data_IF_174013117274
#
_entry.id   IF_174013117274
#
_cell.length_a   1.000
_cell.length_b   1.000
_cell.length_c   1.000
_cell.angle_alpha   90.00
_cell.angle_beta   90.00
_cell.angle_gamma   90.00
#
_symmetry.space_group_name_H-M   'P 1'
#
loop_
_entity.id
_entity.type
_entity.pdbx_description
1 polymer ?
#
# COMPACT_ATOMS: atom_id res chain seq x y z
N UNK A 1 3.17 1.83 -15.27
CA UNK A 1 3.10 2.95 -16.70
C UNK A 1 4.52 2.96 -17.30
N UNK A 2 4.45 3.87 -18.47
CA UNK A 2 6.00 3.24 -19.40
C UNK A 2 6.96 4.65 -18.33
N UNK A 3 6.59 5.24 -17.87
CA UNK A 3 7.57 6.26 -17.06
C UNK A 3 7.70 5.34 -15.24
N UNK A 4 7.59 4.22 -15.26
CA UNK A 4 8.23 3.46 -13.94
C UNK A 4 7.28 4.32 -12.74
N UNK A 5 5.95 5.09 -13.05
CA UNK A 5 5.15 5.02 -12.18
C UNK A 5 3.98 4.11 -11.80
N UNK A 6 3.80 3.75 -10.79
CA UNK A 6 2.85 2.32 -10.22
C UNK A 6 1.32 3.03 -10.09
N UNK A 7 0.44 2.67 -10.29
CA UNK A 7 -0.90 3.02 -9.89
C UNK A 7 -1.68 1.43 -9.03
N UNK A 8 -1.89 1.96 -8.20
CA UNK A 8 -2.11 0.72 -6.57
C UNK A 8 -3.62 0.96 -6.23
N UNK A 9 -4.32 -0.08 -6.84
CA UNK A 9 -6.18 0.05 -6.49
C UNK A 9 -6.39 -1.08 -5.67
N UNK A 10 -7.50 -0.97 -4.77
CA UNK A 10 -7.63 -1.84 -3.74
C UNK A 10 -9.39 -2.30 -4.80
N UNK A 11 -10.26 -2.94 -3.73
CA UNK A 11 -11.33 -3.73 -4.37
C UNK A 11 -12.83 -2.83 -4.43
N UNK A 12 -12.30 -1.18 -4.32
CA UNK A 12 -12.99 0.05 -4.26
C UNK A 12 -12.43 1.24 -4.99
N UNK A 13 -13.39 1.86 -5.13
CA UNK A 13 -12.87 3.46 -5.91
C UNK A 13 -11.79 4.27 -4.84
N UNK A 14 -10.37 3.38 -4.75
CA UNK A 14 -9.85 3.96 -3.82
C UNK A 14 -8.37 3.59 -4.58
N UNK A 15 -7.70 4.70 -5.07
CA UNK A 15 -6.55 4.29 -5.91
C UNK A 15 -5.22 5.24 -5.11
N UNK A 16 -3.93 4.90 -5.67
CA UNK A 16 -2.66 5.75 -4.96
C UNK A 16 -1.99 5.54 -6.31
N UNK A 17 -1.44 6.71 -6.62
CA UNK A 17 -0.25 6.99 -7.53
C UNK A 17 1.14 7.12 -6.89
N UNK A 18 2.08 6.16 -7.01
CA UNK A 18 3.42 6.05 -6.71
C UNK A 18 4.14 6.80 -7.76
N UNK A 19 4.99 8.04 -7.64
CA UNK A 19 5.57 8.45 -8.87
C UNK A 19 7.21 7.70 -8.06
N UNK A 20 7.71 7.49 -9.60
CA UNK A 20 8.81 6.77 -9.71
C UNK A 20 9.70 7.54 -8.76
N UNK A 21 10.11 8.80 -9.64
CA UNK A 21 11.17 9.58 -8.11
C UNK A 21 10.85 9.49 -6.92
N UNK A 22 9.80 9.74 -6.12
CA UNK A 22 9.68 9.50 -4.78
C UNK A 22 9.77 8.11 -4.40
N UNK A 23 9.45 6.97 -5.14
CA UNK A 23 10.00 6.00 -4.91
C UNK A 23 11.48 5.17 -4.66
N UNK A 24 12.18 6.63 -5.73
CA UNK A 24 13.88 6.03 -5.70
C UNK A 24 14.46 6.80 -4.40
N UNK A 25 14.00 8.44 -4.36
CA UNK A 25 14.42 8.67 -3.37
C UNK A 25 14.38 7.92 -1.67
N UNK A 26 13.02 7.53 -2.17
CA UNK A 26 12.89 6.87 -0.58
C UNK A 26 13.54 5.37 -0.24
N UNK A 27 14.50 4.95 -1.19
CA UNK A 27 14.73 3.37 -2.62
C UNK A 27 15.17 2.94 -0.82
N UNK A 28 16.18 3.17 -0.12
CA UNK A 28 16.70 2.97 1.01
C UNK A 28 16.09 2.01 2.06
N UNK A 29 14.94 2.85 2.46
CA UNK A 29 13.78 2.78 3.17
C UNK A 29 13.23 1.80 3.01
N UNK A 30 12.75 1.91 2.07
CA UNK A 30 11.45 0.78 1.69
C UNK A 30 12.21 -0.52 1.34
N UNK A 31 13.54 -0.55 1.04
CA UNK A 31 14.17 -2.40 1.36
C UNK A 31 14.69 -2.25 2.21
N UNK A 32 14.84 -1.81 3.65
CA UNK A 32 15.30 -2.15 5.07
C UNK A 32 13.34 -2.40 5.69
N UNK A 33 12.55 -1.41 5.24
CA UNK A 33 11.32 -1.91 6.07
C UNK A 33 10.20 -2.61 5.10
N UNK A 34 10.06 -3.41 3.96
CA UNK A 34 9.27 -3.96 3.52
C UNK A 34 8.66 -5.41 4.16
N UNK A 35 10.07 -6.27 4.54
CA UNK A 35 9.12 -7.25 5.84
C UNK A 35 8.00 -6.79 6.73
N UNK A 36 8.60 -5.55 7.47
CA UNK A 36 8.22 -5.19 8.67
C UNK A 36 6.95 -3.96 8.46
N UNK A 37 6.60 -3.68 7.25
CA UNK A 37 5.37 -2.80 6.82
C UNK A 37 4.24 -4.29 6.32
N UNK A 38 4.66 -5.21 6.16
CA UNK A 38 3.44 -6.24 6.29
C UNK A 38 2.87 -6.40 7.71
N UNK A 39 1.28 -6.90 7.52
CA UNK A 39 0.97 -6.86 8.83
C UNK A 39 0.82 -8.54 8.53
N UNK A 40 1.20 -8.71 10.07
CA UNK A 40 1.18 -10.07 10.22
C UNK A 40 -0.38 -11.39 9.76
N UNK A 41 0.02 -12.47 8.73
CA UNK A 41 -0.78 -13.18 8.31
C UNK A 41 -1.35 -12.30 6.83
N UNK A 42 -0.98 -11.28 6.47
CA UNK A 42 -1.17 -10.58 5.10
C UNK A 42 -0.23 -11.30 4.23
N UNK A 43 -1.47 -11.43 2.94
CA UNK A 43 -0.89 -12.43 1.76
C UNK A 43 -0.95 -11.17 0.66
N UNK A 44 0.03 -10.49 -0.36
CA UNK A 44 -0.06 -9.95 -1.33
C UNK A 44 -0.31 -10.29 -2.58
N UNK A 45 -1.32 -10.61 -2.71
CA UNK A 45 -1.78 -10.84 -4.38
C UNK A 45 -1.16 -10.03 -5.19
N UNK A 46 -0.99 -10.20 -6.68
CA UNK A 46 -0.84 -9.29 -7.73
C UNK A 46 -1.71 -9.78 -8.77
N UNK A 47 -2.15 -9.49 -9.58
CA UNK A 47 -2.21 -10.32 -10.91
C UNK A 47 -1.72 -10.62 -11.64
N UNK A 48 -0.33 -10.73 -11.16
CA UNK A 48 1.04 -11.64 -11.63
C UNK A 48 1.03 -13.00 -10.59
N UNK A 49 -0.02 -12.91 -9.74
CA UNK A 49 0.57 -13.95 -8.29
C UNK A 49 0.76 -13.37 -7.47
N UNK A 50 1.56 -14.55 -6.34
CA UNK A 50 1.91 -13.83 -5.26
C UNK A 50 3.26 -12.43 -4.99
N UNK A 51 3.42 -11.67 -4.68
CA UNK A 51 4.13 -10.62 -4.45
C UNK A 51 5.29 -11.33 -4.13
N UNK A 52 6.43 -11.01 -4.82
CA UNK A 52 7.73 -11.33 -4.49
C UNK A 52 8.81 -10.39 -3.86
N UNK A 53 8.24 -9.61 -3.36
CA UNK A 53 9.46 -8.06 -3.02
C UNK A 53 10.20 -8.05 -3.94
N UNK A 54 9.93 -8.40 -5.41
CA UNK A 54 10.77 -7.38 -6.22
C UNK A 54 10.54 -6.00 -6.38
N UNK A 55 11.54 -5.27 -7.25
CA UNK A 55 11.55 -3.86 -7.35
C UNK A 55 9.62 -3.44 -7.24
N UNK A 56 9.06 -3.76 -7.80
CA UNK A 56 7.58 -3.47 -8.31
C UNK A 56 6.90 -3.92 -6.96
N UNK A 57 7.04 -4.74 -6.89
CA UNK A 57 6.28 -5.50 -5.48
C UNK A 57 6.72 -4.73 -4.44
N UNK A 58 7.87 -4.68 -4.23
CA UNK A 58 8.09 -3.08 -3.01
C UNK A 58 7.76 -1.92 -2.92
N UNK A 59 7.73 -0.98 -4.63
CA UNK A 59 6.89 -0.33 -4.50
C UNK A 59 5.86 -0.14 -4.49
N UNK A 60 4.56 -1.38 -4.96
CA UNK A 60 3.41 -1.12 -4.48
C UNK A 60 3.02 -1.21 -2.87
N UNK A 61 3.90 -2.11 -2.17
CA UNK A 61 3.86 -2.27 -1.05
C UNK A 61 3.57 -0.90 -0.21
N UNK A 62 4.59 0.18 -0.63
CA UNK A 62 5.26 1.48 -0.64
C UNK A 62 4.04 2.32 -0.44
N UNK A 63 3.14 2.19 -1.85
CA UNK A 63 2.14 3.16 -2.05
C UNK A 63 0.89 2.33 -1.42
N UNK A 64 0.37 1.17 -0.98
CA UNK A 64 -0.20 0.97 -0.07
C UNK A 64 0.07 1.51 1.65
N UNK A 65 0.86 1.64 2.12
CA UNK A 65 1.32 2.56 3.10
C UNK A 65 0.79 3.56 3.19
N UNK A 66 0.54 4.44 2.17
CA UNK A 66 -0.30 5.59 2.11
C UNK A 66 -2.02 5.61 1.90
N UNK A 67 -2.21 4.25 1.84
CA UNK A 67 -3.45 4.11 1.91
C UNK A 67 -4.01 4.22 3.61
N UNK A 68 -3.66 3.61 3.99
CA UNK A 68 -3.22 3.66 5.98
C UNK A 68 -2.64 5.47 6.65
N UNK A 69 -2.10 5.80 5.91
CA UNK A 69 -1.73 6.62 6.42
C UNK A 69 -2.98 8.02 7.25
N UNK A 70 -4.47 7.39 6.30
CA UNK A 70 -5.01 8.86 6.45
C UNK A 70 -5.75 7.54 7.69
N UNK A 71 -5.54 6.36 8.22
CA UNK A 71 -5.97 5.77 9.48
C UNK A 71 -5.46 5.96 10.90
N UNK A 72 -4.04 7.01 10.76
CA UNK A 72 -3.63 7.55 11.65
C UNK A 72 -4.44 8.36 12.76
N UNK A 73 -5.06 9.36 11.64
CA UNK A 73 -6.10 10.35 13.05
C UNK A 73 -7.92 10.01 12.34
N UNK A 74 -8.27 8.23 12.50
CA UNK A 74 -9.31 8.10 12.52
C UNK A 74 -10.46 9.37 12.42
N UNK A 75 -10.95 10.17 12.42
CA UNK A 75 -12.24 10.48 12.63
C UNK A 75 -13.55 9.42 12.80
N UNK A 76 -14.02 9.57 13.80
CA UNK A 76 -15.33 8.65 13.77
C UNK A 76 -16.47 9.85 14.22
N UNK A 77 -16.83 9.96 12.20
CA UNK A 77 -18.29 10.29 11.88
C UNK A 77 -19.25 9.38 12.35
N UNK A 78 -19.59 8.65 12.83
CA UNK A 78 -20.75 7.61 12.95
C UNK A 78 -20.24 6.03 13.25
N UNK A 79 -20.75 5.93 14.64
CA UNK A 79 -21.02 4.53 15.44
C UNK A 79 -22.69 3.63 15.38
N UNK A 80 -22.39 3.13 14.55
CA UNK A 80 -23.72 1.92 14.15
C UNK A 80 -23.84 0.91 15.17
N UNK A 81 -25.20 0.80 16.12
CA UNK A 81 -25.18 -0.63 17.06
C UNK A 81 -26.00 -1.18 16.93
N UNK A 82 -26.26 -2.42 16.76
CA UNK A 82 -27.00 -3.29 16.60
C UNK A 82 -27.68 -3.40 18.32
N UNK A 83 -28.93 -2.85 18.14
CA UNK A 83 -29.83 -3.15 19.33
C UNK A 83 -30.41 -4.21 19.04
N UNK A 84 -30.40 -4.96 20.44
CA UNK A 84 -30.68 -6.40 20.91
C UNK A 84 -32.45 -6.86 20.58
#
# INVERSE_FOLDING_TARGET
>A
MKDGNILIHYNHNIATVVFNDLAMASWAEIEACHRVAIVTHEVLITPHGHNRFDEHGKKALFGRCYMFMDAQDPKIVRIERRTA
#
